data_IF_427010177931
#
_entry.id   IF_427010177931
#
_cell.length_a   1.000
_cell.length_b   1.000
_cell.length_c   1.000
_cell.angle_alpha   90.00
_cell.angle_beta   90.00
_cell.angle_gamma   90.00
#
_symmetry.space_group_name_H-M   'P 1'
#
loop_
_entity.id
_entity.type
_entity.pdbx_description
1 polymer ?
#
# COMPACT_ATOMS: atom_id res chain seq x y z
N UNK A 1 25.28 16.79 -23.37
CA UNK A 1 26.58 17.30 -22.64
C UNK A 1 26.33 16.39 -21.34
N UNK A 2 26.82 15.39 -20.95
CA UNK A 2 26.11 14.82 -19.69
C UNK A 2 26.76 14.91 -18.76
N UNK A 3 26.15 14.57 -17.30
CA UNK A 3 26.19 14.56 -15.76
C UNK A 3 27.07 14.22 -15.43
N UNK A 4 28.32 13.44 -16.21
CA UNK A 4 29.62 13.04 -15.86
C UNK A 4 30.42 13.78 -15.15
N UNK A 5 30.23 15.21 -16.10
CA UNK A 5 31.44 16.48 -15.51
C UNK A 5 31.16 16.68 -13.86
N UNK A 6 30.02 16.97 -13.66
CA UNK A 6 29.84 17.07 -12.07
C UNK A 6 30.43 16.46 -11.30
N UNK A 7 30.03 14.73 -11.28
CA UNK A 7 30.92 13.83 -10.51
C UNK A 7 32.21 13.68 -10.80
N UNK A 8 32.95 14.46 -11.58
CA UNK A 8 34.68 14.28 -11.71
C UNK A 8 34.92 15.43 -10.79
N UNK A 9 34.10 16.67 -10.46
CA UNK A 9 35.00 17.51 -9.71
C UNK A 9 34.62 17.42 -7.92
N UNK A 10 33.35 16.56 -7.81
CA UNK A 10 33.41 16.10 -6.44
C UNK A 10 34.02 14.83 -6.09
N UNK A 11 34.85 14.04 -6.69
CA UNK A 11 35.86 12.76 -6.64
C UNK A 11 36.88 13.14 -6.40
N UNK A 12 37.81 14.38 -7.55
CA UNK A 12 39.16 14.98 -7.24
C UNK A 12 39.09 15.38 -6.07
N UNK A 13 38.22 16.10 -5.38
CA UNK A 13 38.89 17.20 -4.49
C UNK A 13 38.05 15.77 -3.00
N UNK A 14 37.66 15.04 -2.91
CA UNK A 14 37.69 13.95 -2.13
C UNK A 14 38.87 13.17 -1.49
N UNK A 15 40.43 13.27 -2.31
CA UNK A 15 41.29 12.95 -1.79
C UNK A 15 41.67 14.00 -0.69
N UNK A 16 40.65 15.42 -0.04
CA UNK A 16 41.32 16.04 1.19
C UNK A 16 39.88 16.27 1.67
N UNK A 17 39.01 15.25 2.04
CA UNK A 17 37.88 14.69 2.84
C UNK A 17 37.99 15.88 4.16
N UNK A 18 37.02 16.93 4.52
CA UNK A 18 36.99 17.45 5.30
C UNK A 18 36.02 16.73 6.63
N UNK A 19 35.70 15.35 6.11
CA UNK A 19 35.20 13.87 6.96
C UNK A 19 35.96 13.26 8.38
N UNK A 20 37.26 13.59 7.76
CA UNK A 20 38.35 12.70 8.43
C UNK A 20 39.70 13.71 9.33
N UNK A 21 39.06 14.94 8.95
CA UNK A 21 39.87 15.79 9.72
C UNK A 21 38.95 16.47 10.74
N UNK A 22 37.80 15.66 11.46
CA UNK A 22 37.00 16.02 12.09
C UNK A 22 36.80 14.85 13.19
N UNK A 23 37.31 14.46 14.18
CA UNK A 23 37.04 13.35 15.29
C UNK A 23 35.83 13.16 15.32
N UNK A 24 34.61 14.17 15.39
CA UNK A 24 33.30 14.27 15.86
C UNK A 24 32.47 13.71 14.73
N UNK A 25 32.99 13.66 13.62
CA UNK A 25 32.52 13.62 12.11
C UNK A 25 32.51 11.81 11.95
N UNK A 26 33.57 11.30 12.14
CA UNK A 26 34.42 10.39 12.44
C UNK A 26 33.55 9.30 13.65
N UNK A 27 33.40 10.20 14.78
CA UNK A 27 32.55 9.42 15.75
C UNK A 27 31.04 8.69 14.85
N UNK A 28 30.45 10.03 14.54
CA UNK A 28 29.17 9.40 14.29
C UNK A 28 28.92 9.02 13.01
N UNK A 29 30.56 8.83 11.65
CA UNK A 29 30.58 7.69 11.08
C UNK A 29 30.49 6.67 11.81
N UNK A 30 31.33 6.30 12.54
CA UNK A 30 31.47 5.04 13.56
C UNK A 30 30.19 4.44 14.34
N UNK A 31 29.14 5.26 14.95
CA UNK A 31 28.39 5.13 15.70
C UNK A 31 27.20 4.31 14.38
N UNK A 32 26.97 5.13 13.32
CA UNK A 32 26.29 4.48 12.33
C UNK A 32 26.88 3.53 11.82
N UNK A 33 28.02 2.95 12.19
CA UNK A 33 29.03 1.56 11.64
C UNK A 33 28.21 0.24 12.31
N UNK A 34 28.54 0.73 13.56
CA UNK A 34 28.15 -0.35 14.94
C UNK A 34 27.18 -0.98 14.38
N UNK A 35 25.66 -0.52 13.89
CA UNK A 35 24.53 -1.09 13.92
C UNK A 35 24.42 -1.16 12.40
N UNK A 36 25.46 -0.88 11.74
CA UNK A 36 24.86 -0.94 9.92
C UNK A 36 23.34 0.16 9.57
N UNK A 37 23.82 1.29 10.40
CA UNK A 37 22.70 2.10 10.36
C UNK A 37 23.20 2.74 8.67
N UNK A 38 21.40 2.67 7.55
CA UNK A 38 21.64 3.40 6.68
C UNK A 38 20.79 4.39 6.19
N UNK A 39 19.33 4.28 6.77
CA UNK A 39 18.76 5.60 7.22
C UNK A 39 17.44 5.16 7.84
N UNK A 40 17.35 6.20 8.36
CA UNK A 40 15.90 6.23 9.33
C UNK A 40 14.69 6.39 8.35
N UNK A 41 13.59 6.07 9.45
CA UNK A 41 12.30 6.11 8.51
C UNK A 41 12.26 7.42 7.70
N UNK A 42 11.42 7.95 6.53
CA UNK A 42 10.62 8.58 6.05
C UNK A 42 10.73 9.96 6.89
N UNK A 43 9.78 9.78 8.11
CA UNK A 43 9.68 11.05 8.66
C UNK A 43 10.82 11.35 9.38
N UNK A 44 11.17 10.50 10.26
CA UNK A 44 12.52 11.10 11.08
C UNK A 44 13.79 11.82 10.18
N UNK A 45 13.96 11.13 9.10
CA UNK A 45 14.52 11.87 7.78
C UNK A 45 14.60 13.21 7.39
N UNK A 46 12.92 13.77 7.55
CA UNK A 46 12.36 14.74 7.29
C UNK A 46 12.72 15.75 8.18
N UNK A 47 12.36 14.94 9.44
CA UNK A 47 12.08 15.99 10.93
C UNK A 47 14.30 16.17 11.26
N UNK A 48 14.85 15.02 10.64
CA UNK A 48 16.61 15.84 10.95
C UNK A 48 16.54 16.68 9.53
N UNK A 49 16.20 16.43 8.49
CA UNK A 49 16.61 17.51 7.77
C UNK A 49 16.04 19.07 7.77
N UNK A 50 14.61 19.13 8.25
CA UNK A 50 14.26 20.58 8.52
C UNK A 50 14.76 20.96 9.34
N UNK A 51 15.07 19.95 10.66
CA UNK A 51 16.16 20.98 11.71
C UNK A 51 17.33 21.28 11.66
N UNK A 52 18.10 20.28 10.70
CA UNK A 52 19.60 20.91 9.94
C UNK A 52 19.39 22.45 9.43
N UNK A 53 18.21 22.35 8.39
CA UNK A 53 17.78 23.09 7.40
C UNK A 53 17.74 24.79 8.78
N UNK A 54 16.94 24.58 9.60
CA UNK A 54 16.52 25.78 10.31
C UNK A 54 18.04 25.98 11.29
N UNK A 55 18.75 25.16 11.75
CA UNK A 55 19.78 25.33 12.08
C UNK A 55 20.89 26.44 11.39
N UNK A 56 20.38 26.25 10.09
CA UNK A 56 21.65 27.33 9.30
C UNK A 56 21.08 28.56 9.12
N UNK A 57 19.82 29.14 9.41
CA UNK A 57 19.66 30.16 9.23
C UNK A 57 18.22 30.46 8.02
N UNK A 58 18.56 32.00 7.79
CA UNK A 58 18.14 32.13 6.24
C UNK A 58 19.48 32.36 5.31
N UNK A 59 20.92 31.66 5.68
CA UNK A 59 21.85 32.22 4.94
C UNK A 59 21.40 31.33 3.71
N UNK A 60 22.62 31.44 2.28
CA UNK A 60 22.04 30.71 1.14
C UNK A 60 22.43 29.30 1.25
N UNK A 61 22.34 28.53 2.31
CA UNK A 61 22.62 27.21 2.55
C UNK A 61 21.53 26.65 2.53
N UNK A 62 20.49 27.20 1.89
CA UNK A 62 18.89 26.33 2.01
C UNK A 62 18.72 25.96 0.60
N UNK A 63 19.25 26.68 -0.71
CA UNK A 63 19.62 26.32 -2.12
C UNK A 63 20.54 24.60 -2.21
N UNK A 64 21.60 24.99 -1.31
CA UNK A 64 22.47 23.81 -1.45
C UNK A 64 21.91 22.71 -0.64
N UNK A 65 20.79 22.21 -0.44
CA UNK A 65 20.93 20.98 0.58
C UNK A 65 20.45 19.84 -0.24
N UNK A 66 21.47 18.78 -0.05
CA UNK A 66 21.17 17.69 -1.27
C UNK A 66 19.78 17.79 -1.03
N UNK A 67 19.03 17.01 -2.30
CA UNK A 67 17.99 16.67 -2.74
C UNK A 67 17.66 15.50 -2.32
N UNK A 68 19.37 14.69 -2.55
CA UNK A 68 18.90 13.15 -1.47
C UNK A 68 18.61 13.22 -0.17
N UNK A 69 18.88 14.57 0.87
CA UNK A 69 18.57 14.45 2.45
C UNK A 69 17.01 15.04 2.44
N UNK A 70 16.44 14.69 1.41
CA UNK A 70 14.75 15.47 1.70
C UNK A 70 14.19 13.96 1.36
N UNK A 71 13.90 13.29 2.29
CA UNK A 71 12.90 12.04 1.87
C UNK A 71 13.50 11.10 1.23
N UNK A 72 13.66 11.95 -0.07
CA UNK A 72 14.70 10.75 -1.24
C UNK A 72 15.30 9.68 -0.82
N UNK A 73 15.99 9.26 0.33
CA UNK A 73 17.38 8.36 0.92
C UNK A 73 16.28 7.35 1.02
N UNK A 74 15.31 7.64 1.47
CA UNK A 74 14.60 5.90 1.66
C UNK A 74 13.72 5.72 0.47
N UNK A 75 13.70 6.07 -0.49
CA UNK A 75 13.02 5.37 -1.82
C UNK A 75 14.42 5.00 -2.79
N UNK A 76 15.58 4.83 -2.45
CA UNK A 76 16.23 4.44 -3.12
C UNK A 76 16.55 2.65 -2.74
N UNK A 77 17.30 2.08 -4.16
CA UNK A 77 16.46 0.50 -3.58
C UNK A 77 17.84 -0.74 -3.02
N UNK A 78 19.07 0.37 -2.92
CA UNK A 78 20.03 -0.37 -2.38
C UNK A 78 20.52 -0.10 -1.29
N UNK A 79 21.29 -0.44 -0.42
CA UNK A 79 22.04 -0.29 1.21
C UNK A 79 23.14 0.96 0.67
N UNK A 80 23.96 0.63 -0.81
CA UNK A 80 24.78 1.55 -0.62
C UNK A 80 24.12 2.85 -0.88
N UNK A 81 23.43 2.95 -1.96
CA UNK A 81 22.99 4.42 -1.90
C UNK A 81 22.45 5.42 -0.48
N UNK A 82 21.54 4.46 -0.11
CA UNK A 82 21.49 4.35 1.45
C UNK A 82 22.12 5.03 2.64
N UNK A 83 22.94 4.39 2.35
CA UNK A 83 24.79 4.68 3.42
C UNK A 83 25.56 6.01 2.85
N UNK A 84 25.46 6.36 1.28
CA UNK A 84 25.96 7.23 0.83
C UNK A 84 25.53 8.90 1.35
N UNK A 85 23.92 8.51 0.85
CA UNK A 85 23.21 9.31 1.60
C UNK A 85 23.77 10.44 3.16
N UNK A 86 23.35 9.32 4.55
CA UNK A 86 24.47 9.35 5.36
C UNK A 86 25.59 10.50 5.35
N UNK A 87 26.54 9.72 4.55
CA UNK A 87 27.90 10.26 4.53
C UNK A 87 28.03 11.48 3.96
N UNK A 88 27.14 11.65 3.22
CA UNK A 88 26.65 13.02 1.87
C UNK A 88 26.15 14.25 3.35
N UNK A 89 25.27 13.87 4.45
CA UNK A 89 25.03 14.58 5.05
C UNK A 89 25.71 14.93 5.95
N UNK A 90 26.47 14.42 6.65
CA UNK A 90 27.26 14.64 7.58
C UNK A 90 28.56 15.23 7.10
N UNK A 91 28.85 15.50 5.56
CA UNK A 91 29.71 16.03 5.14
C UNK A 91 29.03 17.57 4.83
N UNK A 92 28.06 17.76 4.35
CA UNK A 92 27.14 18.71 4.42
C UNK A 92 27.19 19.56 5.92
N UNK A 93 26.92 18.65 7.20
CA UNK A 93 26.66 18.97 8.22
C UNK A 93 28.33 20.04 9.01
N UNK A 94 29.55 19.03 8.36
CA UNK A 94 30.74 19.44 8.57
C UNK A 94 30.69 20.73 7.98
N UNK A 95 30.25 21.15 6.75
CA UNK A 95 30.44 22.23 5.66
C UNK A 95 30.38 23.82 6.17
N UNK A 96 29.18 23.20 6.74
CA UNK A 96 27.98 24.55 7.28
C UNK A 96 27.76 24.61 8.82
N UNK A 97 28.86 23.78 9.50
CA UNK A 97 29.21 24.07 11.16
C UNK A 97 28.46 23.46 11.79
N UNK A 98 27.55 23.38 11.52
CA UNK A 98 26.10 22.24 11.93
C UNK A 98 26.34 20.50 12.56
N UNK A 99 27.34 20.13 12.84
CA UNK A 99 28.01 18.88 13.01
C UNK A 99 27.27 18.51 14.46
N UNK A 100 27.53 19.58 15.46
CA UNK A 100 26.71 18.74 17.18
C UNK A 100 25.44 18.68 16.80
N UNK A 101 24.54 19.41 15.63
CA UNK A 101 23.07 19.23 15.87
C UNK A 101 22.81 17.62 14.44
N UNK A 102 23.76 17.70 13.85
CA UNK A 102 23.41 16.62 12.96
C UNK A 102 24.03 15.10 13.90
N UNK A 103 24.65 15.34 14.75
CA UNK A 103 25.21 14.12 15.73
C UNK A 103 24.39 14.21 16.70
N UNK A 104 23.45 15.00 17.98
CA UNK A 104 22.98 14.70 18.33
C UNK A 104 21.50 14.16 18.11
N UNK A 105 20.57 15.02 16.89
CA UNK A 105 19.88 14.10 15.75
C UNK A 105 19.90 12.61 15.48
N UNK A 106 20.97 12.44 15.28
CA UNK A 106 21.02 10.90 14.66
C UNK A 106 20.95 10.11 16.26
N UNK A 107 21.57 10.25 16.91
CA UNK A 107 21.86 9.77 18.18
C UNK A 107 20.85 9.32 18.73
N UNK A 108 20.26 10.51 18.90
CA UNK A 108 18.60 10.55 19.33
C UNK A 108 17.30 9.59 18.97
N UNK A 109 17.80 8.94 17.20
CA UNK A 109 16.90 8.29 16.65
C UNK A 109 16.80 6.81 17.60
N UNK A 110 15.41 6.52 18.25
CA UNK A 110 15.45 5.13 18.57
C UNK A 110 16.16 3.84 17.40
N UNK A 111 16.47 3.11 17.55
CA UNK A 111 17.15 1.94 16.98
C UNK A 111 16.26 1.18 16.17
N UNK A 112 15.02 1.28 16.55
CA UNK A 112 14.20 0.60 16.02
C UNK A 112 13.44 1.46 14.49
N UNK A 113 13.51 2.50 14.64
CA UNK A 113 13.71 3.84 13.47
C UNK A 113 14.67 3.80 12.39
N UNK A 114 15.77 3.13 12.43
CA UNK A 114 16.90 2.64 11.69
C UNK A 114 16.34 1.69 10.72
N UNK A 115 16.47 2.18 9.47
CA UNK A 115 16.73 1.12 8.25
C UNK A 115 17.91 0.30 8.73
N UNK A 116 18.46 -0.78 8.76
CA UNK A 116 19.71 -1.58 8.74
C UNK A 116 19.98 -2.09 7.60
N UNK A 117 21.43 -1.52 7.00
CA UNK A 117 21.42 -1.97 5.75
C UNK A 117 22.82 -3.85 6.25
N UNK A 118 23.19 -4.03 5.12
CA UNK A 118 23.60 -5.13 5.55
C UNK A 118 25.38 -4.74 5.12
N UNK A 119 25.87 -5.78 4.62
CA UNK A 119 27.80 -5.64 4.50
C UNK A 119 28.16 -4.76 3.50
N UNK A 120 29.16 -4.01 3.91
CA UNK A 120 29.61 -3.29 2.37
C UNK A 120 29.48 -2.00 2.29
N UNK A 121 28.86 -1.21 3.27
CA UNK A 121 28.16 0.04 2.84
C UNK A 121 29.78 1.00 2.56
N UNK A 122 29.18 2.09 1.61
CA UNK A 122 29.71 2.95 1.06
C UNK A 122 31.08 3.84 1.88
N UNK A 123 30.63 4.22 3.18
CA UNK A 123 31.28 5.29 4.13
C UNK A 123 32.09 4.35 5.14
N UNK A 124 32.13 3.03 5.11
CA UNK A 124 33.28 1.68 5.69
C UNK A 124 34.32 2.09 4.82
N UNK A 125 34.64 2.27 3.52
CA UNK A 125 35.60 2.61 2.68
C UNK A 125 36.75 3.82 3.23
N UNK A 126 35.65 4.82 3.45
CA UNK A 126 35.96 6.38 3.51
C UNK A 126 36.39 6.65 5.24
N UNK A 127 36.48 5.29 6.19
CA UNK A 127 36.82 5.69 7.62
C UNK A 127 38.02 4.21 7.47
N UNK A 128 38.01 3.99 6.13
CA UNK A 128 39.49 3.68 6.62
C UNK A 128 39.83 2.22 7.37
N UNK A 129 38.93 0.90 6.88
CA UNK A 129 39.26 -0.56 8.04
C UNK A 129 39.51 -0.31 9.52
N UNK A 130 39.35 0.78 10.23
CA UNK A 130 39.52 1.09 11.75
C UNK A 130 38.77 0.97 12.71
N UNK A 131 37.77 0.51 12.02
CA UNK A 131 36.37 -0.25 13.03
C UNK A 131 37.21 -0.82 13.05
N UNK A 132 37.19 -1.90 14.64
CA UNK A 132 37.59 -3.06 15.51
C UNK A 132 37.43 -3.88 14.65
N UNK A 133 38.09 -4.78 13.87
CA UNK A 133 37.89 -5.84 13.48
C UNK A 133 36.69 -6.90 14.04
N UNK A 134 35.67 -6.62 14.14
CA UNK A 134 34.59 -7.34 14.31
C UNK A 134 34.50 -8.69 13.84
N UNK A 135 35.07 -9.63 14.86
CA UNK A 135 35.15 -11.31 14.03
C UNK A 135 34.23 -11.86 12.89
N UNK A 136 34.72 -12.30 12.34
CA UNK A 136 33.74 -12.62 10.94
C UNK A 136 32.48 -13.47 11.92
N UNK A 137 32.68 -14.15 12.76
CA UNK A 137 31.41 -14.56 13.41
C UNK A 137 30.23 -13.26 14.43
N UNK A 138 31.15 -12.60 15.13
CA UNK A 138 30.53 -12.20 15.88
C UNK A 138 29.59 -10.88 14.91
N UNK A 139 30.26 -10.26 13.70
CA UNK A 139 29.10 -10.06 12.75
C UNK A 139 28.35 -10.81 12.24
N UNK A 140 28.34 -12.17 12.25
CA UNK A 140 27.33 -13.07 11.85
C UNK A 140 26.47 -12.96 12.87
N UNK A 141 26.99 -13.70 14.07
CA UNK A 141 25.99 -13.79 15.28
C UNK A 141 25.23 -12.31 15.69
N UNK A 142 25.51 -11.47 15.15
CA UNK A 142 25.14 -9.91 15.78
C UNK A 142 23.75 -9.91 14.36
N UNK A 143 24.29 -10.27 13.19
CA UNK A 143 23.33 -10.62 12.35
C UNK A 143 22.23 -11.21 12.26
N UNK A 144 22.26 -12.49 12.97
CA UNK A 144 21.80 -13.73 13.37
C UNK A 144 20.62 -13.43 14.25
N UNK A 145 21.25 -12.48 15.18
CA UNK A 145 20.45 -11.44 16.43
C UNK A 145 19.32 -10.62 15.97
N UNK A 146 20.09 -10.10 14.95
CA UNK A 146 18.81 -8.75 14.16
C UNK A 146 17.86 -9.66 13.35
N UNK A 147 18.41 -10.40 12.61
CA UNK A 147 17.71 -11.25 11.61
C UNK A 147 16.82 -12.34 12.65
N UNK A 148 16.70 -12.65 13.83
CA UNK A 148 15.82 -13.67 14.44
C UNK A 148 15.00 -12.71 15.25
N UNK A 149 15.81 -11.24 15.53
CA UNK A 149 14.76 -10.20 16.22
C UNK A 149 13.69 -10.07 15.30
N UNK A 150 13.87 -9.24 14.45
CA UNK A 150 13.19 -9.22 12.76
C UNK A 150 12.04 -10.24 12.94
N UNK A 151 12.33 -11.50 12.34
CA UNK A 151 11.70 -12.73 12.59
C UNK A 151 10.83 -13.15 13.60
N UNK A 152 11.16 -12.50 15.16
CA UNK A 152 10.14 -12.87 16.01
C UNK A 152 8.95 -11.87 16.25
N UNK A 153 9.66 -10.82 15.72
CA UNK A 153 8.48 -9.37 15.76
C UNK A 153 7.51 -10.07 14.63
N UNK A 154 8.21 -10.32 13.13
CA UNK A 154 7.60 -10.74 11.85
C UNK A 154 6.39 -12.14 12.51
N UNK A 155 7.09 -13.03 13.31
CA UNK A 155 5.72 -13.87 13.53
C UNK A 155 4.96 -13.83 14.75
N UNK A 156 4.84 -12.28 15.57
CA UNK A 156 3.83 -12.17 16.43
C UNK A 156 3.18 -10.99 16.14
N UNK A 157 3.92 -10.17 14.76
CA UNK A 157 2.42 -8.79 14.61
C UNK A 157 1.60 -10.17 13.69
N UNK A 158 0.42 -8.87 13.63
CA UNK A 158 -0.34 -9.76 12.98
C UNK A 158 -0.32 -8.90 11.20
N UNK A 159 -0.47 -9.79 10.52
CA UNK A 159 -0.47 -9.46 8.98
C UNK A 159 -0.87 -8.14 8.31
N UNK A 160 -0.60 -7.17 8.30
CA UNK A 160 -1.05 -5.63 7.60
C UNK A 160 -2.47 -6.20 6.73
N UNK A 161 -3.62 -6.01 7.09
CA UNK A 161 -4.70 -6.22 6.46
C UNK A 161 -5.49 -4.88 5.84
N UNK A 162 -5.56 -4.76 4.52
CA UNK A 162 -6.13 -3.44 4.13
C UNK A 162 -7.65 -3.88 3.21
N UNK A 163 -8.75 -3.71 3.81
CA UNK A 163 -9.95 -3.44 3.50
C UNK A 163 -10.40 -2.49 2.20
N UNK A 164 -10.47 -2.95 1.55
CA UNK A 164 -10.86 -1.92 0.31
C UNK A 164 -12.54 -2.27 0.27
N UNK A 165 -13.35 -0.89 0.06
CA UNK A 165 -14.71 -1.12 0.09
C UNK A 165 -14.94 0.34 -0.52
N UNK A 166 -15.24 0.09 -1.74
CA UNK A 166 -15.60 1.00 -2.96
C UNK A 166 -16.79 1.25 -3.33
N UNK A 167 -17.30 0.72 -2.76
CA UNK A 167 -18.78 0.69 -3.47
C UNK A 167 -20.12 0.36 -2.67
N UNK A 168 -19.85 0.77 -1.25
CA UNK A 168 -20.89 0.88 -0.19
C UNK A 168 -21.83 2.10 0.05
N UNK A 169 -21.42 3.32 -0.82
CA UNK A 169 -21.93 4.95 -0.67
C UNK A 169 -22.90 4.60 -1.48
N UNK A 170 -23.89 5.21 -0.76
CA UNK A 170 -25.22 5.46 -1.95
C UNK A 170 -25.13 7.64 -2.49
N UNK A 171 -24.31 8.10 -1.66
CA UNK A 171 -24.42 9.82 -1.58
C UNK A 171 -23.50 9.52 -3.47
N UNK A 172 -24.10 10.95 -3.67
CA UNK A 172 -24.04 11.49 -4.83
C UNK A 172 -23.57 13.19 -4.15
N UNK A 173 -22.39 14.09 -4.90
CA UNK A 173 -22.49 15.29 -4.22
C UNK A 173 -23.20 16.34 -4.81
N UNK A 174 -24.24 17.05 -4.28
CA UNK A 174 -24.79 18.06 -4.85
C UNK A 174 -24.47 18.68 -6.45
N UNK A 175 -22.57 19.11 -6.23
CA UNK A 175 -22.15 19.35 -7.48
C UNK A 175 -22.07 18.16 -9.11
N UNK A 176 -22.45 17.09 -8.38
CA UNK A 176 -22.26 15.94 -9.78
C UNK A 176 -23.95 15.91 -9.53
N UNK A 177 -24.35 16.13 -8.91
CA UNK A 177 -25.88 14.80 -8.99
C UNK A 177 -26.48 15.92 -10.57
N UNK A 178 -26.06 16.79 -10.22
CA UNK A 178 -26.89 17.66 -11.64
C UNK A 178 -26.39 17.57 -12.83
N UNK A 179 -25.50 17.04 -12.84
CA UNK A 179 -25.05 15.88 -14.29
C UNK A 179 -26.12 14.45 -14.65
N UNK A 180 -26.68 14.28 -13.95
CA UNK A 180 -27.99 13.44 -14.32
C UNK A 180 -28.46 13.93 -14.93
N UNK A 181 -29.63 12.49 -15.99
CA UNK A 181 -30.74 13.19 -16.95
C UNK A 181 -32.08 12.69 -16.20
N UNK A 182 -31.66 11.45 -15.69
CA UNK A 182 -33.12 11.05 -14.92
C UNK A 182 -33.82 11.66 -14.11
N UNK A 183 -35.06 11.42 -14.12
CA UNK A 183 -36.26 11.74 -13.02
C UNK A 183 -35.38 11.23 -11.37
N UNK A 184 -35.63 12.00 -10.36
CA UNK A 184 -35.34 11.59 -9.41
C UNK A 184 -35.24 10.35 -8.72
N UNK A 185 -36.84 9.39 -9.42
CA UNK A 185 -37.11 8.32 -8.88
C UNK A 185 -36.19 7.06 -9.15
N UNK A 186 -35.94 7.23 -10.72
CA UNK A 186 -35.19 6.37 -12.01
C UNK A 186 -33.67 6.42 -11.03
N UNK A 187 -33.20 7.78 -10.65
CA UNK A 187 -31.94 7.84 -10.43
C UNK A 187 -32.02 6.60 -9.06
N UNK A 188 -32.68 7.13 -7.92
CA UNK A 188 -32.57 6.18 -6.74
C UNK A 188 -32.98 4.54 -7.04
N UNK A 189 -33.05 4.12 -7.97
CA UNK A 189 -33.36 3.19 -8.06
C UNK A 189 -32.19 2.66 -9.28
N UNK A 190 -31.41 3.52 -9.63
CA UNK A 190 -30.16 3.20 -9.89
C UNK A 190 -29.20 2.75 -8.94
N UNK A 191 -28.81 3.80 -8.09
CA UNK A 191 -28.05 3.91 -7.26
C UNK A 191 -28.45 3.09 -6.02
N UNK A 192 -29.70 2.36 -5.78
CA UNK A 192 -30.16 1.40 -4.99
C UNK A 192 -30.08 -0.09 -5.66
N UNK A 193 -29.46 -0.02 -7.32
CA UNK A 193 -29.14 -1.34 -7.85
C UNK A 193 -27.40 -1.25 -8.03
N UNK A 194 -26.77 -0.51 -7.99
CA UNK A 194 -25.90 -0.36 -8.40
C UNK A 194 -24.92 -0.85 -6.78
N UNK A 195 -25.17 0.02 -5.58
CA UNK A 195 -24.63 0.16 -4.54
C UNK A 195 -24.12 -1.19 -3.72
N UNK A 196 -23.23 -1.73 -3.64
CA UNK A 196 -22.72 -2.69 -2.57
C UNK A 196 -23.31 -2.28 -1.23
N UNK A 197 -24.39 -2.48 -0.83
CA UNK A 197 -25.57 -2.15 -0.01
C UNK A 197 -24.62 -2.78 1.36
N UNK A 198 -24.59 -1.96 2.28
CA UNK A 198 -24.45 -2.35 3.94
C UNK A 198 -22.53 -3.39 3.92
N UNK A 199 -21.75 -3.26 2.90
CA UNK A 199 -20.41 -3.63 2.56
C UNK A 199 -19.49 -3.57 3.73
N UNK A 200 -19.79 -2.23 3.71
CA UNK A 200 -18.89 -1.46 4.91
C UNK A 200 -19.31 -2.20 6.76
N UNK A 201 -19.86 -2.44 6.83
CA UNK A 201 -20.83 -3.17 7.74
C UNK A 201 -20.47 -4.52 7.98
N UNK A 202 -20.68 -5.54 6.52
CA UNK A 202 -20.58 -7.11 6.92
C UNK A 202 -19.18 -6.79 6.82
N UNK A 203 -18.09 -5.67 6.17
CA UNK A 203 -16.48 -6.60 6.59
C UNK A 203 -16.07 -5.43 7.50
N UNK A 204 -16.76 -4.88 8.23
CA UNK A 204 -16.13 -4.10 9.53
C UNK A 204 -15.31 -5.45 10.79
N UNK A 205 -14.70 -5.19 10.75
CA UNK A 205 -13.68 -5.52 11.56
C UNK A 205 -12.75 -5.51 12.90
N UNK A 206 -12.72 -5.75 13.57
CA UNK A 206 -12.30 -5.37 15.00
C UNK A 206 -11.08 -6.36 14.91
N UNK A 207 -10.49 -6.44 13.74
CA UNK A 207 -8.80 -7.48 13.43
C UNK A 207 -7.86 -6.49 14.02
N UNK A 208 -6.77 -6.67 14.80
CA UNK A 208 -5.44 -6.12 15.06
C UNK A 208 -5.23 -5.06 13.18
N UNK A 209 -4.72 -4.19 13.05
CA UNK A 209 -3.61 -4.29 12.35
C UNK A 209 -4.30 -4.09 10.73
N UNK A 210 -5.60 -3.52 10.95
CA UNK A 210 -6.60 -3.30 9.93
C UNK A 210 -7.19 -2.00 9.77
N UNK A 211 -6.79 -1.37 8.45
CA UNK A 211 -7.55 -0.44 8.18
C UNK A 211 -8.79 -0.43 6.98
N UNK A 212 -9.70 -0.11 6.99
CA UNK A 212 -10.45 0.39 6.20
C UNK A 212 -10.72 0.91 5.44
N UNK A 213 -11.12 1.05 3.84
CA UNK A 213 -10.46 2.29 3.10
C UNK A 213 -11.88 2.23 2.20
N UNK A 214 -12.65 3.28 2.71
CA UNK A 214 -14.34 3.25 2.37
C UNK A 214 -13.93 4.59 1.35
N UNK A 215 -14.13 4.56 -0.10
CA UNK A 215 -14.38 5.55 -0.97
C UNK A 215 -16.12 6.47 -0.55
N UNK A 216 -15.53 7.41 -0.53
CA UNK A 216 -16.86 8.31 -0.08
C UNK A 216 -18.10 8.81 -0.53
N UNK A 217 -18.21 8.57 -1.97
CA UNK A 217 -19.53 8.77 -2.91
C UNK A 217 -19.91 7.18 -3.11
N UNK A 218 -21.01 7.53 -4.10
CA UNK A 218 -21.32 6.65 -4.97
C UNK A 218 -20.67 6.24 -6.13
N UNK A 219 -20.51 4.92 -6.23
CA UNK A 219 -19.97 4.34 -7.76
C UNK A 219 -20.64 4.65 -9.07
N UNK A 220 -22.23 5.32 -8.62
CA UNK A 220 -22.79 5.69 -9.78
C UNK A 220 -22.40 6.85 -10.36
N UNK A 221 -21.41 8.18 -9.45
CA UNK A 221 -20.97 9.34 -9.72
C UNK A 221 -19.54 9.23 -10.84
N UNK A 222 -18.31 8.48 -9.57
CA UNK A 222 -17.32 7.98 -10.12
C UNK A 222 -17.18 6.82 -9.54
N UNK A 223 -16.35 5.65 -10.23
CA UNK A 223 -16.33 4.50 -9.96
C UNK A 223 -14.51 4.48 -9.61
N UNK A 224 -14.40 4.21 -8.65
CA UNK A 224 -12.77 3.99 -8.42
C UNK A 224 -12.13 2.66 -9.00
N UNK A 225 -13.24 1.77 -9.38
CA UNK A 225 -12.47 0.90 -9.79
C UNK A 225 -12.52 0.12 -11.53
N UNK A 226 -12.68 1.24 -11.96
CA UNK A 226 -12.42 1.68 -13.19
C UNK A 226 -11.13 2.07 -13.74
N UNK A 227 -10.61 1.49 -14.33
CA UNK A 227 -9.73 2.60 -15.44
C UNK A 227 -10.15 3.95 -15.57
N UNK A 228 -9.42 5.04 -15.24
CA UNK A 228 -9.76 6.55 -16.11
C UNK A 228 -9.20 6.51 -17.19
N UNK A 229 -8.07 5.86 -18.16
CA UNK A 229 -8.15 6.00 -19.29
C UNK A 229 -8.98 5.27 -20.18
N UNK A 230 -10.12 5.66 -20.95
CA UNK A 230 -11.14 4.83 -21.10
C UNK A 230 -10.25 3.79 -22.36
N UNK A 231 -9.77 4.09 -23.12
CA UNK A 231 -9.17 3.19 -24.51
C UNK A 231 -8.87 1.85 -23.35
N UNK A 232 -8.42 1.70 -22.23
CA UNK A 232 -7.68 0.54 -21.44
C UNK A 232 -9.19 0.46 -20.21
N UNK A 233 -10.40 0.68 -20.22
CA UNK A 233 -11.47 0.65 -19.52
C UNK A 233 -12.75 -0.24 -20.36
N UNK A 234 -12.70 -1.40 -20.49
CA UNK A 234 -13.45 -2.40 -21.38
C UNK A 234 -14.98 -1.86 -21.23
N UNK A 235 -15.28 -1.46 -20.13
CA UNK A 235 -16.69 -1.09 -19.81
C UNK A 235 -17.54 0.44 -19.69
N UNK A 236 -16.51 1.10 -20.43
CA UNK A 236 -16.45 2.19 -20.86
C UNK A 236 -17.18 2.33 -22.22
N UNK A 237 -17.24 1.55 -23.33
CA UNK A 237 -18.02 1.22 -24.08
C UNK A 237 -19.29 0.91 -24.19
N UNK A 238 -19.56 0.34 -22.83
CA UNK A 238 -21.16 0.08 -22.21
C UNK A 238 -21.39 1.29 -21.16
N UNK A 239 -21.02 2.21 -21.28
CA UNK A 239 -21.34 3.13 -20.74
C UNK A 239 -20.71 3.37 -19.21
N UNK A 240 -20.63 2.23 -19.09
CA UNK A 240 -19.98 1.89 -17.35
C UNK A 240 -18.45 2.16 -16.84
N UNK A 241 -18.25 3.23 -17.75
CA UNK A 241 -16.48 3.60 -17.49
C UNK A 241 -16.53 4.34 -15.90
N UNK A 242 -14.99 5.22 -15.76
CA UNK A 242 -14.55 5.75 -14.41
C UNK A 242 -16.02 6.88 -14.31
N UNK A 243 -16.45 7.23 -14.91
CA UNK A 243 -17.83 8.41 -14.70
C UNK A 243 -18.70 7.27 -15.45
N UNK A 244 -19.70 6.94 -14.81
CA UNK A 244 -21.63 6.20 -15.33
C UNK A 244 -22.13 7.40 -16.25
N UNK A 245 -22.15 6.89 -17.73
CA UNK A 245 -23.66 7.15 -18.51
C UNK A 245 -24.08 6.77 -18.60
N UNK A 246 -24.44 5.32 -18.68
CA UNK A 246 -25.68 4.60 -18.17
C UNK A 246 -25.51 3.39 -17.08
N UNK A 247 -26.90 3.07 -16.92
CA UNK A 247 -27.05 2.39 -15.72
C UNK A 247 -27.15 0.70 -16.07
N UNK A 248 -26.97 -0.35 -14.96
CA UNK A 248 -26.83 -1.25 -15.23
C UNK A 248 -27.27 -2.13 -16.58
N UNK A 249 -28.92 -1.60 -16.59
CA UNK A 249 -29.90 -1.65 -17.31
C UNK A 249 -29.87 -1.31 -18.77
N UNK A 250 -28.78 -0.46 -18.92
CA UNK A 250 -28.55 0.10 -20.10
C UNK A 250 -29.04 1.42 -20.98
N UNK A 251 -29.74 1.87 -19.83
CA UNK A 251 -30.61 2.98 -20.06
C UNK A 251 -29.21 4.45 -19.75
N UNK A 252 -29.80 5.38 -20.31
CA UNK A 252 -29.03 6.94 -20.22
C UNK A 252 -29.11 7.03 -18.89
N UNK A 253 -28.36 7.63 -17.58
CA UNK A 253 -28.72 8.22 -16.97
C UNK A 253 -27.65 9.46 -16.73
N UNK A 254 -26.72 9.46 -17.08
CA UNK A 254 -25.81 11.29 -17.46
C UNK A 254 -25.40 11.42 -18.84
N UNK A 255 -25.28 12.84 -18.66
CA UNK A 255 -24.76 13.23 -19.96
C UNK A 255 -22.90 12.93 -20.03
N UNK A 256 -22.60 12.62 -21.27
CA UNK A 256 -20.82 12.92 -21.49
C UNK A 256 -19.67 13.74 -20.31
N UNK A 257 -19.14 13.12 -19.86
CA UNK A 257 -18.21 14.50 -18.97
C UNK A 257 -16.83 14.41 -19.47
N UNK A 258 -16.04 15.58 -20.31
CA UNK A 258 -15.11 15.07 -21.00
C UNK A 258 -14.63 16.36 -20.46
N UNK A 259 -12.89 16.93 -20.70
CA UNK A 259 -12.19 17.54 -20.74
C UNK A 259 -11.77 17.97 -19.73
N UNK A 260 -11.60 19.44 -18.95
CA UNK A 260 -11.57 19.80 -17.71
C UNK A 260 -12.67 19.70 -16.48
N UNK A 261 -13.49 19.31 -16.92
CA UNK A 261 -14.75 18.70 -16.02
C UNK A 261 -14.46 17.31 -15.74
N UNK A 262 -14.11 16.53 -16.25
CA UNK A 262 -13.65 15.06 -16.31
C UNK A 262 -12.39 15.03 -15.24
N UNK A 263 -11.45 16.16 -15.62
CA UNK A 263 -10.47 16.18 -14.60
C UNK A 263 -10.37 16.79 -13.43
N UNK A 264 -11.67 17.58 -12.94
CA UNK A 264 -11.83 17.96 -11.89
C UNK A 264 -12.27 17.51 -10.96
N UNK A 265 -13.40 16.11 -11.28
CA UNK A 265 -14.10 15.09 -10.90
C UNK A 265 -12.66 14.16 -10.72
N UNK A 266 -12.34 13.31 -11.44
CA UNK A 266 -11.26 12.48 -10.78
C UNK A 266 -9.90 13.15 -10.04
N UNK A 267 -9.69 13.91 -10.43
CA UNK A 267 -8.68 15.02 -9.20
C UNK A 267 -9.45 15.38 -7.80
N UNK A 268 -10.46 15.43 -7.70
CA UNK A 268 -11.29 15.48 -6.32
C UNK A 268 -11.83 13.91 -5.66
N UNK A 269 -12.18 13.13 -6.16
CA UNK A 269 -12.70 11.89 -5.91
C UNK A 269 -11.79 10.41 -6.27
N UNK A 270 -10.97 10.31 -7.50
CA UNK A 270 -10.53 9.32 -7.70
C UNK A 270 -9.23 9.17 -7.65
N UNK A 271 -8.16 9.72 -7.88
CA UNK A 271 -6.91 9.97 -7.71
C UNK A 271 -6.77 10.03 -6.14
N UNK A 272 -7.29 10.90 -5.35
CA UNK A 272 -7.33 10.91 -3.75
C UNK A 272 -7.16 9.31 -3.36
N UNK A 273 -8.29 8.62 -3.55
CA UNK A 273 -9.04 7.00 -3.39
C UNK A 273 -7.53 6.03 -3.23
N UNK A 274 -7.19 5.99 -5.05
CA UNK A 274 -5.93 5.70 -5.01
C UNK A 274 -4.70 5.98 -4.25
N UNK A 275 -4.77 7.24 -4.08
CA UNK A 275 -3.37 7.77 -3.29
C UNK A 275 -3.30 7.32 -2.08
N UNK A 276 -4.66 7.15 -1.60
CA UNK A 276 -4.69 6.35 -0.07
C UNK A 276 -4.11 4.74 0.12
N UNK A 277 -4.94 4.55 -1.04
CA UNK A 277 -4.87 2.64 -1.39
C UNK A 277 -3.30 2.90 -1.21
N UNK A 278 -2.56 3.00 -2.32
CA UNK A 278 -1.14 3.00 -2.57
C UNK A 278 -0.07 3.40 -1.11
N UNK A 279 -0.82 4.78 -0.83
CA UNK A 279 -0.21 4.64 0.73
C UNK A 279 -0.13 3.66 1.89
N UNK A 280 -1.62 3.00 2.20
CA UNK A 280 -2.05 2.06 3.08
C UNK A 280 -0.85 0.62 2.54
N UNK A 281 -0.86 0.39 1.65
CA UNK A 281 0.00 -0.62 0.96
C UNK A 281 1.29 -0.32 0.93
N UNK A 282 1.71 0.72 1.20
CA UNK A 282 3.46 1.26 1.37
C UNK A 282 4.09 1.33 2.42
N UNK A 283 2.67 1.38 3.41
CA UNK A 283 3.07 1.45 4.79
C UNK A 283 2.73 0.32 5.18
N UNK A 284 2.20 -0.56 5.00
CA UNK A 284 1.68 -2.27 5.42
C UNK A 284 3.50 -2.52 4.90
N UNK A 285 3.83 -2.42 3.92
CA UNK A 285 4.67 -3.50 3.15
C UNK A 285 6.32 -2.67 4.53
N UNK A 286 6.31 -1.15 4.49
CA UNK A 286 7.58 -0.63 5.37
C UNK A 286 7.38 -1.76 6.71
N UNK A 287 6.44 -2.28 6.92
CA UNK A 287 6.46 -2.67 8.95
C UNK A 287 6.34 -4.45 9.05
N UNK A 288 6.23 -4.72 7.82
CA UNK A 288 5.51 -6.14 7.55
C UNK A 288 6.25 -6.98 6.00
N UNK A 289 6.78 -7.91 6.03
CA UNK A 289 6.83 -9.16 4.95
C UNK A 289 6.09 -9.01 3.85
N UNK A 290 4.54 -8.76 4.04
CA UNK A 290 3.73 -8.86 3.28
C UNK A 290 2.28 -7.97 3.83
N UNK A 291 1.75 -7.57 2.70
CA UNK A 291 0.35 -7.02 3.04
C UNK A 291 -0.84 -7.53 2.38
N UNK A 292 -1.80 -7.62 2.97
CA UNK A 292 -3.24 -8.12 2.61
C UNK A 292 -4.42 -7.39 2.09
N UNK A 293 -4.18 -7.18 0.81
CA UNK A 293 -5.88 -6.39 0.43
C UNK A 293 -6.58 -7.58 0.31
N UNK A 294 -8.14 -7.27 0.99
CA UNK A 294 -9.18 -7.99 0.56
C UNK A 294 -9.98 -6.90 0.16
N UNK A 295 -10.64 -6.52 -1.03
CA UNK A 295 -11.09 -6.12 -2.14
C UNK A 295 -12.72 -6.25 -1.62
N UNK A 296 -13.47 -5.69 -1.29
CA UNK A 296 -14.78 -6.04 -0.02
C UNK A 296 -15.89 -5.92 -1.42
N UNK A 297 -17.23 -6.60 -1.87
CA UNK A 297 -18.02 -6.28 -2.46
C UNK A 297 -19.19 -6.93 -2.34
N UNK A 298 -20.60 -6.84 -3.06
CA UNK A 298 -21.17 -7.38 -3.32
C UNK A 298 -22.01 -7.88 -4.27
N UNK A 299 -22.70 -8.66 -5.00
CA UNK A 299 -23.38 -8.52 -5.79
C UNK A 299 -24.74 -8.98 -6.04
N UNK A 300 -25.66 -8.70 -7.08
CA UNK A 300 -27.13 -8.92 -7.03
C UNK A 300 -27.40 -10.41 -7.44
N UNK A 301 -28.34 -11.52 -6.76
CA UNK A 301 -28.63 -12.58 -7.18
C UNK A 301 -29.06 -12.74 -8.95
N UNK A 302 -29.56 -11.90 -9.22
CA UNK A 302 -29.90 -11.43 -10.27
C UNK A 302 -28.83 -10.70 -11.26
N UNK A 303 -28.57 -11.34 -12.24
CA UNK A 303 -27.39 -10.53 -13.51
C UNK A 303 -27.99 -9.70 -13.77
N UNK A 304 -27.37 -8.57 -13.94
CA UNK A 304 -27.40 -7.15 -14.64
C UNK A 304 -27.86 -7.34 -15.67
N UNK A 305 -28.24 -6.32 -16.84
CA UNK A 305 -28.56 -6.55 -18.30
C UNK A 305 -26.78 -6.21 -18.53
N UNK A 306 -26.09 -5.67 -18.31
CA UNK A 306 -24.81 -5.15 -18.59
C UNK A 306 -23.80 -6.59 -18.12
N UNK A 307 -23.41 -7.61 -17.68
CA UNK A 307 -23.20 -8.23 -17.12
C UNK A 307 -22.51 -8.92 -17.91
N UNK A 308 -21.23 -9.38 -18.31
CA UNK A 308 -20.74 -10.33 -18.79
C UNK A 308 -21.19 -11.87 -18.72
N UNK A 309 -21.26 -12.15 -17.51
CA UNK A 309 -21.87 -13.54 -17.09
C UNK A 309 -23.33 -13.34 -16.83
N UNK A 310 -24.39 -14.07 -17.67
CA UNK A 310 -25.66 -14.16 -17.64
C UNK A 310 -26.15 -15.65 -16.91
N UNK A 311 -24.98 -16.29 -16.34
CA UNK A 311 -25.54 -17.45 -15.49
C UNK A 311 -26.15 -17.63 -14.53
N UNK A 312 -27.40 -18.43 -14.20
CA UNK A 312 -27.87 -18.70 -13.24
C UNK A 312 -28.31 -20.16 -12.57
N UNK A 313 -27.87 -20.40 -11.29
CA UNK A 313 -28.07 -19.69 -10.11
C UNK A 313 -26.48 -19.20 -10.19
N UNK A 314 -26.48 -18.24 -9.34
CA UNK A 314 -25.50 -17.36 -8.84
C UNK A 314 -25.12 -17.99 -7.78
N UNK A 315 -23.38 -18.08 -7.63
CA UNK A 315 -22.86 -19.03 -6.26
C UNK A 315 -23.52 -17.86 -5.23
N UNK A 316 -23.05 -18.17 -3.79
CA UNK A 316 -23.68 -17.35 -2.76
C UNK A 316 -22.39 -16.88 -2.15
N UNK A 317 -21.02 -16.67 -2.81
CA UNK A 317 -19.66 -16.13 -2.87
C UNK A 317 -18.97 -16.14 -4.18
N UNK A 318 -18.33 -15.49 -4.55
CA UNK A 318 -17.60 -15.22 -5.62
C UNK A 318 -16.02 -14.90 -5.19
N UNK A 319 -15.14 -15.33 -5.56
CA UNK A 319 -13.36 -15.15 -5.01
C UNK A 319 -13.33 -14.45 -6.45
N UNK A 320 -12.98 -12.91 -6.16
CA UNK A 320 -11.56 -12.70 -7.35
C UNK A 320 -10.30 -12.93 -7.64
N UNK A 321 -9.69 -12.91 -8.54
CA UNK A 321 -8.35 -12.88 -8.45
C UNK A 321 -7.33 -12.10 -9.40
N UNK A 322 -5.99 -11.71 -8.84
CA UNK A 322 -5.08 -11.10 -8.82
C UNK A 322 -4.09 -11.70 -9.75
N UNK A 323 -3.78 -12.56 -10.39
CA UNK A 323 -2.50 -13.12 -11.13
C UNK A 323 -1.25 -13.27 -10.41
N UNK A 324 -0.01 -12.88 -9.98
CA UNK A 324 0.42 -12.87 -9.25
C UNK A 324 0.56 -12.71 -7.47
N UNK A 325 -0.78 -12.05 -7.31
CA UNK A 325 -0.91 -11.22 -6.05
C UNK A 325 -2.13 -12.52 -5.31
N UNK A 326 -2.38 -13.28 -5.81
CA UNK A 326 -3.57 -14.09 -5.33
C UNK A 326 -3.26 -15.42 -5.87
N UNK A 327 -1.90 -15.92 -4.94
CA UNK A 327 -1.66 -17.00 -5.51
C UNK A 327 -2.74 -18.64 -4.66
N UNK A 328 -2.32 -19.40 -5.82
CA UNK A 328 -3.55 -20.88 -5.07
C UNK A 328 -3.10 -21.33 -3.51
N UNK A 329 -2.70 -20.90 -3.05
CA UNK A 329 -3.20 -21.26 -1.36
C UNK A 329 -3.94 -20.28 -1.02
N UNK A 330 -4.00 -19.20 -1.18
CA UNK A 330 -4.69 -17.95 -0.45
C UNK A 330 -6.15 -18.20 -0.64
N UNK A 331 -6.24 -18.65 -2.57
CA UNK A 331 -7.64 -18.49 -2.94
C UNK A 331 -8.12 -20.01 -2.69
N UNK A 332 -7.49 -20.99 -2.46
CA UNK A 332 -8.08 -22.36 -1.32
C UNK A 332 -8.27 -21.92 -0.38
N UNK A 333 -7.88 -21.35 0.33
CA UNK A 333 -7.74 -21.01 2.17
C UNK A 333 -9.45 -20.38 2.21
N UNK A 334 -10.05 -19.36 1.05
CA UNK A 334 -11.28 -18.62 0.48
C UNK A 334 -11.96 -19.67 0.17
N UNK A 335 -11.60 -20.64 -0.52
CA UNK A 335 -12.62 -21.87 -0.91
C UNK A 335 -13.31 -22.72 0.00
N UNK A 336 -11.78 -22.86 0.66
CA UNK A 336 -12.10 -24.10 1.71
C UNK A 336 -13.14 -23.35 3.36
N UNK A 337 -12.58 -22.08 3.35
CA UNK A 337 -13.40 -21.36 4.14
C UNK A 337 -15.23 -21.61 3.90
N UNK A 338 -15.50 -20.78 2.69
CA UNK A 338 -16.71 -21.08 2.24
C UNK A 338 -17.31 -22.08 2.53
N UNK A 339 -16.73 -23.21 1.84
CA UNK A 339 -16.99 -24.73 1.52
C UNK A 339 -17.54 -25.28 3.23
N UNK A 340 -16.78 -24.91 4.16
CA UNK A 340 -16.93 -25.40 5.55
C UNK A 340 -17.83 -24.68 6.35
N UNK A 341 -18.37 -23.62 5.53
CA UNK A 341 -19.54 -23.01 6.20
C UNK A 341 -21.02 -23.39 5.25
N UNK A 342 -20.57 -24.25 4.61
CA UNK A 342 -21.82 -24.68 3.21
C UNK A 342 -22.33 -23.44 2.46
N UNK A 343 -21.50 -22.73 2.27
CA UNK A 343 -21.96 -21.66 1.32
C UNK A 343 -20.86 -21.80 -0.37
N UNK A 344 -22.04 -22.11 -1.53
CA UNK A 344 -21.17 -22.30 -2.42
C UNK A 344 -20.71 -20.70 -2.97
N UNK A 345 -19.61 -21.72 -3.71
CA UNK A 345 -18.73 -20.61 -3.84
C UNK A 345 -18.15 -20.85 -5.41
N UNK A 346 -17.58 -19.73 -6.40
CA UNK A 346 -16.98 -19.64 -7.78
C UNK A 346 -15.98 -18.92 -7.14
N UNK A 347 -14.83 -19.18 -8.49
CA UNK A 347 -13.71 -17.90 -8.24
C UNK A 347 -14.10 -17.68 -9.87
N UNK A 348 -13.22 -16.28 -10.07
CA UNK A 348 -13.63 -15.62 -11.16
C UNK A 348 -14.91 -15.52 -12.08
N UNK A 349 -15.77 -15.82 -11.27
CA UNK A 349 -17.46 -15.98 -11.64
C UNK A 349 -18.44 -15.40 -10.63
N UNK A 350 -18.88 -14.52 -11.17
CA UNK A 350 -19.77 -13.85 -12.13
C UNK A 350 -18.27 -12.52 -12.52
N UNK A 351 -17.83 -12.30 -11.79
CA UNK A 351 -16.70 -11.62 -11.52
C UNK A 351 -15.48 -11.96 -11.70
N UNK A 352 -14.41 -11.68 -11.95
CA UNK A 352 -13.36 -11.69 -11.97
C UNK A 352 -11.96 -10.33 -11.32
N UNK A 353 -10.68 -10.66 -11.05
CA UNK A 353 -10.35 -9.39 -10.42
C UNK A 353 -10.20 -8.73 -9.10
N UNK A 354 -9.30 -8.37 -8.58
CA UNK A 354 -9.24 -7.65 -7.33
C UNK A 354 -8.13 -6.70 -7.21
N UNK A 355 -8.67 -5.29 -6.97
CA UNK A 355 -7.39 -3.83 -6.98
C UNK A 355 -6.16 -4.61 -6.18
N UNK A 356 -5.46 -3.91 -6.80
CA UNK A 356 -4.10 -3.85 -7.02
C UNK A 356 -3.32 -2.61 -7.13
N UNK A 357 -2.61 -1.59 -5.90
CA UNK A 357 -2.30 -0.40 -6.46
C UNK A 357 -1.63 -0.58 -7.42
N UNK A 358 -1.43 0.33 -8.76
CA UNK A 358 -0.75 0.26 -9.53
C UNK A 358 0.80 -0.12 -9.58
N UNK A 359 1.20 0.80 -8.40
CA UNK A 359 2.68 0.83 -8.64
C UNK A 359 2.94 -0.76 -8.28
N UNK A 360 2.60 -1.59 -7.64
CA UNK A 360 2.90 -3.15 -7.13
C UNK A 360 2.59 -4.22 -7.92
N UNK A 361 1.24 -3.18 -9.02
CA UNK A 361 0.32 -4.66 -9.54
C UNK A 361 1.28 -5.26 -10.72
N UNK A 362 1.94 -6.52 -10.34
CA UNK A 362 2.61 -7.36 -11.48
C UNK A 362 3.91 -7.26 -11.16
N UNK A 363 4.56 -6.90 -10.02
CA UNK A 363 5.55 -6.30 -9.83
C UNK A 363 6.03 -6.44 -8.28
N UNK A 364 5.51 -6.86 -7.46
CA UNK A 364 5.47 -6.72 -6.15
C UNK A 364 4.96 -8.17 -5.15
N UNK A 365 5.41 -9.37 -5.45
CA UNK A 365 4.91 -10.39 -4.63
C UNK A 365 4.40 -10.57 -3.14
N UNK A 366 4.75 -9.59 -2.68
CA UNK A 366 4.86 -8.93 -1.00
C UNK A 366 3.54 -8.34 -0.61
N UNK A 367 2.80 -8.00 -2.28
CA UNK A 367 1.27 -7.56 -2.32
C UNK A 367 0.29 -8.71 -2.56
N UNK A 368 -0.33 -9.18 -1.40
CA UNK A 368 -1.60 -9.86 -1.85
C UNK A 368 -2.75 -9.30 -1.68
N UNK A 369 -3.44 -10.13 -2.87
CA UNK A 369 -4.98 -9.20 -3.02
C UNK A 369 -6.30 -10.43 -3.51
N UNK A 370 -7.19 -10.19 -3.23
CA UNK A 370 -7.67 -11.25 -3.34
C UNK A 370 -9.69 -10.28 -2.66
N UNK A 371 -10.40 -10.50 -4.21
CA UNK A 371 -11.81 -9.98 -4.33
C UNK A 371 -12.92 -10.90 -3.26
N UNK A 372 -13.44 -10.50 -2.78
CA UNK A 372 -14.29 -11.49 -2.17
C UNK A 372 -15.99 -10.68 -2.86
N UNK A 373 -17.04 -10.94 -3.31
CA UNK A 373 -18.00 -10.55 -3.83
C UNK A 373 -18.77 -11.67 -3.07
N UNK A 374 -20.37 -11.06 -2.05
CA UNK A 374 -20.87 -12.08 -1.31
C UNK A 374 -22.29 -11.23 -2.22
N UNK A 375 -23.30 -12.71 -2.19
CA UNK A 375 -24.32 -12.53 -2.96
C UNK A 375 -25.60 -11.73 -2.08
N UNK A 376 -26.02 -10.69 -2.41
CA UNK A 376 -26.92 -10.11 -1.57
C UNK A 376 -28.12 -10.45 -1.01
N UNK A 377 -28.63 -11.52 -1.74
CA UNK A 377 -29.68 -12.21 -1.47
C UNK A 377 -29.37 -13.02 0.05
N UNK A 378 -28.15 -13.25 0.08
CA UNK A 378 -27.68 -13.99 1.47
C UNK A 378 -28.09 -12.91 2.80
N UNK A 379 -28.16 -11.59 2.81
CA UNK A 379 -28.04 -10.72 3.76
C UNK A 379 -29.50 -9.04 3.71
N UNK A 380 -29.59 -9.09 2.37
CA UNK A 380 -30.65 -8.19 2.54
C UNK A 380 -31.66 -8.43 0.88
N UNK A 381 -32.40 -7.75 0.80
CA UNK A 381 -33.44 -7.04 -0.36
C UNK A 381 -33.21 -5.80 -0.58
N UNK A 382 -34.08 -5.69 -1.82
CA UNK A 382 -34.74 -4.30 -2.37
C UNK A 382 -36.27 -3.95 -2.01
N UNK A 383 -36.62 -2.76 -1.30
CA UNK A 383 -37.82 -2.43 -1.17
C UNK A 383 -37.79 -1.96 -2.10
N UNK A 384 -38.35 -1.52 -3.24
CA UNK A 384 -38.19 -0.76 -4.46
C UNK A 384 -37.09 0.07 -4.35
N UNK A 385 -36.22 1.29 -4.03
CA UNK A 385 -35.14 2.11 -3.90
C UNK A 385 -34.37 1.60 -2.71
N UNK A 386 -35.00 1.12 -2.12
CA UNK A 386 -34.69 1.28 -0.26
C UNK A 386 -34.24 -0.17 0.10
N UNK A 387 -33.00 -0.51 0.31
CA UNK A 387 -32.19 -1.21 1.16
C UNK A 387 -32.65 -1.75 2.25
N UNK A 388 -33.11 -2.70 2.36
CA UNK A 388 -33.43 -3.70 3.85
C UNK A 388 -32.73 -4.55 4.11
N UNK A 389 -32.18 -4.62 5.47
CA UNK A 389 -31.39 -6.23 6.27
C UNK A 389 -32.62 -7.45 6.09
N UNK A 390 -32.13 -8.52 5.36
CA UNK A 390 -32.77 -9.83 6.04
C UNK A 390 -32.65 -9.86 7.56
N UNK A 391 -32.97 -10.85 8.13
CA UNK A 391 -32.79 -11.55 9.23
C UNK A 391 -31.39 -12.30 9.33
N UNK A 392 -31.03 -12.66 8.43
CA UNK A 392 -29.70 -13.83 8.01
C UNK A 392 -28.53 -12.50 8.20
N UNK A 393 -28.79 -11.14 8.35
CA UNK A 393 -27.73 -10.38 8.35
C UNK A 393 -26.27 -10.35 9.01
N UNK A 394 -27.16 -10.61 10.06
CA UNK A 394 -26.05 -10.99 11.68
C UNK A 394 -25.09 -11.78 10.84
N UNK A 395 -25.49 -13.18 10.50
CA UNK A 395 -24.56 -14.61 10.08
C UNK A 395 -24.14 -14.06 9.32
N UNK A 396 -24.31 -13.53 8.12
CA UNK A 396 -23.93 -13.27 6.57
C UNK A 396 -22.21 -12.09 7.49
N UNK A 397 -22.66 -10.87 8.38
CA UNK A 397 -21.39 -10.36 8.74
C UNK A 397 -20.33 -11.16 9.29
N UNK A 398 -20.64 -12.49 10.88
CA UNK A 398 -20.21 -13.32 11.20
C UNK A 398 -19.15 -14.07 9.87
N UNK A 399 -19.84 -14.82 9.07
CA UNK A 399 -19.42 -14.93 7.74
C UNK A 399 -18.23 -14.34 6.85
N UNK A 400 -18.63 -12.93 6.77
CA UNK A 400 -17.47 -12.16 5.99
C UNK A 400 -16.16 -12.26 6.92
N UNK A 401 -16.79 -11.83 8.31
CA UNK A 401 -15.47 -11.26 9.41
C UNK A 401 -14.39 -12.73 9.37
N UNK A 402 -15.25 -13.77 9.44
CA UNK A 402 -14.75 -15.43 9.52
C UNK A 402 -13.78 -15.80 8.16
N UNK A 403 -14.03 -15.18 7.25
CA UNK A 403 -13.54 -15.54 5.91
C UNK A 403 -12.20 -14.93 5.62
N UNK A 404 -12.47 -13.19 6.10
CA UNK A 404 -11.01 -12.39 6.27
C UNK A 404 -10.46 -12.85 7.33
N UNK A 405 -10.66 -13.12 8.78
CA UNK A 405 -9.64 -13.77 9.41
C UNK A 405 -8.61 -15.23 8.80
N UNK A 406 -9.58 -16.07 8.16
CA UNK A 406 -8.92 -17.19 7.59
C UNK A 406 -8.19 -16.69 6.57
N UNK A 407 -8.72 -15.82 5.50
CA UNK A 407 -7.18 -15.33 4.93
C UNK A 407 -6.02 -15.11 5.30
N UNK A 408 -5.80 -14.34 6.37
CA UNK A 408 -4.87 -13.26 7.29
C UNK A 408 -4.19 -14.45 7.76
N UNK A 409 -4.92 -15.51 8.67
CA UNK A 409 -4.43 -16.35 8.74
C UNK A 409 -4.00 -17.45 8.32
N UNK A 410 -4.00 -17.60 6.61
CA UNK A 410 -3.12 -18.46 5.51
C UNK A 410 -2.20 -17.64 5.19
N UNK A 411 -2.04 -16.26 5.25
CA UNK A 411 -0.94 -15.51 5.01
C UNK A 411 0.37 -15.70 5.99
N UNK A 412 -0.27 -15.74 7.19
CA UNK A 412 0.16 -15.80 8.28
C UNK A 412 1.48 -17.43 8.80
N UNK A 413 0.31 -18.26 8.14
CA UNK A 413 1.35 -19.79 8.24
C UNK A 413 1.93 -19.93 6.60
N UNK A 414 1.54 -19.09 5.63
CA UNK A 414 2.56 -18.84 4.75
C UNK A 414 4.35 -17.96 4.86
N UNK A 415 4.01 -17.14 5.53
CA UNK A 415 4.88 -16.52 6.37
C UNK A 415 6.22 -17.28 7.09
N UNK A 416 5.47 -18.11 7.85
CA UNK A 416 6.26 -19.06 9.24
C UNK A 416 6.53 -20.31 8.23
N UNK A 417 5.92 -20.64 7.12
CA UNK A 417 6.81 -22.20 6.27
C UNK A 417 7.77 -21.49 5.51
N UNK A 418 8.01 -20.23 4.89
CA UNK A 418 8.88 -19.64 4.30
C UNK A 418 10.17 -19.39 4.96
N UNK A 419 10.04 -18.53 6.15
CA UNK A 419 10.76 -18.52 7.10
C UNK A 419 11.75 -19.72 8.01
N UNK A 420 10.96 -21.13 7.81
CA UNK A 420 11.70 -22.02 8.16
C UNK A 420 12.41 -22.63 7.33
N UNK A 421 11.72 -22.59 5.74
CA UNK A 421 12.69 -23.58 4.63
C UNK A 421 14.32 -22.40 4.83
N UNK A 422 13.84 -21.20 4.34
CA UNK A 422 15.35 -20.10 4.27
C UNK A 422 16.43 -20.65 5.97
N UNK A 423 15.56 -20.80 7.11
CA UNK A 423 16.42 -20.98 8.39
C UNK A 423 17.24 -22.67 7.22
N UNK A 424 16.50 -24.00 7.22
CA UNK A 424 17.09 -25.07 6.67
C UNK A 424 18.12 -24.93 5.90
N UNK A 425 18.10 -23.79 4.45
CA UNK A 425 19.09 -23.57 3.80
C UNK A 425 20.63 -22.95 4.04
N UNK A 426 20.32 -22.69 5.30
CA UNK A 426 21.50 -21.42 5.12
C UNK A 426 22.08 -22.41 7.05
N UNK A 427 21.51 -23.65 7.30
CA UNK A 427 22.06 -24.78 8.32
C UNK A 427 22.91 -25.79 7.47
N UNK A 428 22.91 -25.93 5.88
CA UNK A 428 23.48 -26.84 5.07
C UNK A 428 24.51 -25.59 4.63
#
# INVERSE_FOLDING_TARGET
MTTRKIRSNISAEAAKHPLLASDQARSLLEYCAADLRVCPTPEVWENIASRLKESVGNNAAIRCFPNCLTGAASLYHTDQHKSGCIEEQIVWAVKYGVLDVADALFRSVPHAQWYLGSVNLHWMDTIGGQIPRYNRAQRTQRREKVLRAKAKRDATEPVPLILHIPHSQVGIPASLKREFVVRHKKLSAHLAASTDHFTDELFDSNLPNTQALIFPISRLAVDPERFEREALEPMAKCGLGVLYERGHDGNVIRGPITGARREEILAAWYRPHHAWLMQSVDDALSRAPRALVVDCHTFPDVPFAMDADQEVPRPDVCIGTAGIHAPAWLVRAATKWCKSQGWSVRVDAPYSGSIVPLKHNGKDRRVLSIMIEINRARYMELQGAQAVRRASFKKCKRFAAGLVAALRAAVARDNAVNNLKVRKRKST
#
